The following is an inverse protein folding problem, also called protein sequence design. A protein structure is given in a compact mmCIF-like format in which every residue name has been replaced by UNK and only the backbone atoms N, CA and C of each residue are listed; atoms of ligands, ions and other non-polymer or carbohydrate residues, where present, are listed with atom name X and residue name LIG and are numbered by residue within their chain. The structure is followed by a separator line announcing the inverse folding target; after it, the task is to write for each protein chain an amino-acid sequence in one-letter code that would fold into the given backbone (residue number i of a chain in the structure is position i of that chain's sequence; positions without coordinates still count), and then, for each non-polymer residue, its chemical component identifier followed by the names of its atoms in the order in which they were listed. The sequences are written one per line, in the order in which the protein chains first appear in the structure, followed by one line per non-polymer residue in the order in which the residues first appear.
data_IF_307659717407
#
_entry.id   IF_307659717407
#
_cell.length_a   1.000
_cell.length_b   1.000
_cell.length_c   1.000
_cell.angle_alpha   90.00
_cell.angle_beta   90.00
_cell.angle_gamma   90.00
#
_symmetry.space_group_name_H-M   'P 1'
#
loop_
_entity.id
_entity.type
_entity.pdbx_description
1 polymer ?
#
# COMPACT_ATOMS: atom_id res chain seq x y z
N UNK A 1 9.37 25.45 8.18
CA UNK A 1 9.49 25.05 6.79
C UNK A 1 10.44 24.11 6.29
N UNK A 2 11.71 24.12 7.15
CA UNK A 2 12.56 22.81 6.97
C UNK A 2 12.45 21.47 7.66
N UNK A 3 11.72 20.99 8.44
CA UNK A 3 10.90 19.90 8.90
C UNK A 3 10.72 18.85 8.08
N UNK A 4 9.62 19.46 7.24
CA UNK A 4 8.61 18.74 6.53
C UNK A 4 9.18 18.03 5.27
N UNK A 5 9.74 19.21 4.43
CA UNK A 5 11.08 19.00 3.75
C UNK A 5 11.90 18.07 3.85
N UNK A 6 12.62 18.10 5.23
CA UNK A 6 13.42 16.82 5.48
C UNK A 6 12.76 15.29 5.60
N UNK A 7 11.65 15.71 6.27
CA UNK A 7 10.92 14.66 6.95
C UNK A 7 10.19 13.21 5.25
N UNK A 8 9.78 13.99 4.00
CA UNK A 8 9.37 14.08 2.74
C UNK A 8 10.48 13.05 2.29
N UNK A 9 12.17 13.88 2.28
CA UNK A 9 13.46 13.23 1.74
C UNK A 9 13.42 11.63 2.72
N UNK A 10 13.72 11.40 3.71
CA UNK A 10 13.86 10.46 4.43
C UNK A 10 12.98 9.46 4.10
N UNK A 11 11.66 9.32 4.41
CA UNK A 11 10.40 8.57 3.66
C UNK A 11 10.80 8.30 2.39
N UNK A 12 10.95 9.26 1.57
CA UNK A 12 11.47 9.36 0.10
C UNK A 12 12.63 7.89 -0.37
N UNK A 13 13.85 8.10 0.94
CA UNK A 13 14.92 6.52 0.59
C UNK A 13 14.56 5.82 1.21
N UNK A 14 13.10 5.24 2.05
CA UNK A 14 13.04 4.22 3.07
C UNK A 14 11.99 3.50 1.76
N UNK A 15 11.01 4.23 1.10
CA UNK A 15 9.85 3.62 0.45
C UNK A 15 11.00 3.17 -0.93
N UNK A 16 11.75 3.38 -1.38
CA UNK A 16 12.67 3.16 -2.16
C UNK A 16 13.48 2.21 -1.95
N UNK A 17 14.10 1.95 -1.19
CA UNK A 17 15.12 0.70 -0.78
C UNK A 17 13.89 -1.06 -0.85
N UNK A 18 12.22 -0.59 -0.25
CA UNK A 18 11.51 -1.69 0.03
C UNK A 18 10.57 -1.94 -0.84
N UNK A 19 9.93 -0.52 -2.01
CA UNK A 19 9.08 -1.05 -2.44
C UNK A 19 8.98 -2.05 -3.84
N UNK A 20 7.73 -2.01 -4.22
CA UNK A 20 7.04 -2.68 -4.81
C UNK A 20 8.12 -2.87 -6.41
N UNK A 21 8.20 -3.52 -7.63
CA UNK A 21 8.61 -3.34 -8.87
C UNK A 21 7.98 -2.14 -9.66
N UNK A 22 8.27 -1.33 -9.90
CA UNK A 22 8.01 -0.50 -10.62
C UNK A 22 7.31 -1.27 -12.27
N UNK A 23 6.28 -0.68 -12.60
CA UNK A 23 5.27 -0.99 -13.61
C UNK A 23 6.11 -1.49 -14.89
N UNK A 24 7.02 -0.25 -15.15
CA UNK A 24 7.79 -0.80 -16.78
C UNK A 24 9.06 -2.09 -16.31
N UNK A 25 9.60 -2.35 -15.42
CA UNK A 25 10.09 -3.09 -14.95
C UNK A 25 9.60 -5.49 -14.86
N UNK A 26 8.66 -4.88 -14.36
CA UNK A 26 7.28 -5.74 -13.54
C UNK A 26 5.88 -5.57 -13.40
N UNK A 27 5.06 -5.06 -14.74
CA UNK A 27 3.82 -5.10 -14.36
C UNK A 27 2.98 -5.76 -13.67
N UNK A 28 3.35 -7.06 -13.40
CA UNK A 28 2.46 -7.82 -12.64
C UNK A 28 2.63 -7.70 -10.73
N UNK A 29 3.90 -7.81 -11.13
CA UNK A 29 4.26 -7.23 -9.43
C UNK A 29 4.59 -5.59 -9.07
N UNK A 30 3.71 -4.40 -9.97
CA UNK A 30 3.70 -3.93 -9.45
C UNK A 30 2.06 -3.08 -8.71
N UNK A 31 2.40 -2.20 -8.35
CA UNK A 31 1.44 -1.29 -7.41
C UNK A 31 0.31 -0.48 -8.19
N UNK A 32 -0.61 -1.10 -8.48
CA UNK A 32 -1.71 0.16 -8.66
C UNK A 32 -2.71 1.11 -8.40
N UNK A 33 -2.92 2.17 -8.34
CA UNK A 33 -3.94 2.85 -7.70
C UNK A 33 -5.22 3.17 -8.59
N UNK A 34 -6.14 2.48 -8.20
CA UNK A 34 -7.65 2.37 -9.17
C UNK A 34 -8.68 3.95 -7.93
N UNK A 35 -8.80 5.08 -8.58
CA UNK A 35 -9.22 5.85 -7.94
C UNK A 35 -11.00 5.67 -7.80
N UNK A 36 -11.94 5.44 -7.24
CA UNK A 36 -12.77 5.15 -7.26
C UNK A 36 -13.46 3.43 -7.83
N UNK A 37 -11.84 2.70 -7.87
CA UNK A 37 -11.87 1.34 -8.38
C UNK A 37 -12.18 1.27 -9.88
N UNK A 38 -11.98 2.37 -10.77
CA UNK A 38 -12.29 2.95 -12.14
C UNK A 38 -10.56 2.00 -12.81
N UNK A 39 -10.86 1.41 -13.67
CA UNK A 39 -9.93 1.00 -14.94
C UNK A 39 -9.88 1.77 -15.88
N UNK A 40 -8.21 2.14 -16.10
CA UNK A 40 -6.99 1.36 -16.18
C UNK A 40 -6.44 1.99 -14.53
N UNK A 41 -6.17 1.60 -13.37
CA UNK A 41 -5.27 2.07 -12.57
C UNK A 41 -4.22 2.57 -12.47
N UNK A 42 -3.46 3.54 -11.84
CA UNK A 42 -2.07 4.57 -12.09
C UNK A 42 -1.02 3.24 -11.16
N UNK A 43 -0.40 3.47 -11.89
CA UNK A 43 0.85 2.78 -11.10
C UNK A 43 1.57 3.47 -10.08
N UNK A 44 1.60 2.84 -9.13
CA UNK A 44 2.66 4.06 -7.74
C UNK A 44 4.19 3.70 -8.46
N UNK A 45 5.13 4.34 -8.32
CA UNK A 45 6.54 4.57 -8.52
C UNK A 45 6.97 4.01 -7.28
N UNK A 46 6.64 4.01 -6.24
CA UNK A 46 7.08 4.37 -4.78
C UNK A 46 6.31 3.39 -4.16
N UNK A 47 6.06 2.42 -3.77
CA UNK A 47 5.06 2.05 -2.82
C UNK A 47 5.73 0.65 -2.47
N UNK A 48 5.32 0.26 -1.05
CA UNK A 48 6.00 -0.76 -0.18
C UNK A 48 4.24 -1.92 0.03
N UNK A 49 4.87 -2.67 -0.40
CA UNK A 49 2.80 -3.88 -0.04
C UNK A 49 3.91 -4.80 1.19
N UNK A 50 2.86 -5.08 2.23
CA UNK A 50 3.22 -6.37 2.81
C UNK A 50 1.72 -7.19 2.70
N UNK A 51 2.15 -8.23 2.77
CA UNK A 51 0.88 -9.30 2.51
C UNK A 51 0.73 -9.77 3.42
N UNK A 52 -0.78 -10.13 3.85
CA UNK A 52 -1.53 -10.80 4.80
C UNK A 52 -0.83 -11.88 5.68
N UNK A 53 -0.39 -12.38 6.68
CA UNK A 53 -0.19 -13.38 6.99
C UNK A 53 -1.47 -13.78 8.27
N UNK A 54 -1.42 -15.60 8.14
CA UNK A 54 -2.10 -16.06 9.15
C UNK A 54 -1.59 -16.91 9.71
N UNK A 55 -1.45 -16.78 11.09
CA UNK A 55 -0.76 -17.85 11.69
C UNK A 55 -1.89 -19.14 12.16
N UNK A 56 -1.83 -20.26 11.97
CA UNK A 56 -2.91 -21.30 12.28
C UNK A 56 -1.91 -22.04 12.82
N UNK A 57 -3.05 -22.38 14.03
CA UNK A 57 -2.75 -23.73 14.83
C UNK A 57 -2.60 -25.19 14.75
N UNK A 58 -1.46 -25.60 14.48
CA UNK A 58 -0.61 -26.96 14.01
C UNK A 58 -1.87 -27.62 14.33
N UNK A 59 -2.88 -27.83 15.63
CA UNK A 59 -3.66 -29.06 15.87
C UNK A 59 -5.05 -28.88 15.88
N UNK A 60 -5.20 -27.71 16.20
CA UNK A 60 -6.78 -27.00 15.22
C UNK A 60 -7.19 -27.18 14.14
N UNK A 61 -6.20 -26.35 13.57
CA UNK A 61 -6.54 -25.47 12.24
C UNK A 61 -7.44 -24.71 12.30
N UNK A 62 -7.36 -24.11 13.37
CA UNK A 62 -7.54 -22.53 13.64
C UNK A 62 -6.97 -21.51 13.21
N UNK A 63 -7.58 -20.47 12.94
CA UNK A 63 -6.32 -19.10 12.95
C UNK A 63 -6.10 -18.54 14.08
N UNK A 64 -4.64 -18.23 14.58
CA UNK A 64 -4.54 -17.36 15.62
C UNK A 64 -4.17 -15.99 15.56
N UNK A 65 -3.62 -16.01 14.64
CA UNK A 65 -3.67 -14.07 13.89
C UNK A 65 -3.63 -14.30 12.83
N UNK A 66 -4.59 -12.99 12.26
CA UNK A 66 -4.44 -12.75 11.14
C UNK A 66 -4.24 -11.09 10.67
N UNK A 67 -2.99 -10.92 10.29
CA UNK A 67 -2.65 -9.41 9.86
C UNK A 67 -3.05 -9.24 8.31
N UNK A 68 -4.07 -8.10 8.44
CA UNK A 68 -4.71 -7.39 6.59
C UNK A 68 -3.30 -7.24 6.13
N UNK A 69 -3.19 -7.17 4.94
CA UNK A 69 -1.84 -6.84 4.22
C UNK A 69 -1.85 -4.61 4.24
N UNK A 70 -1.22 -4.98 4.26
CA UNK A 70 -0.72 -3.22 4.58
C UNK A 70 -0.05 -2.71 2.99
N UNK A 71 -0.30 -1.34 3.05
CA UNK A 71 0.15 -0.46 1.49
C UNK A 71 1.12 0.68 2.48
N UNK A 72 2.21 0.94 2.17
CA UNK A 72 2.92 2.24 2.70
C UNK A 72 3.17 3.03 1.75
N UNK A 73 3.24 4.09 1.50
CA UNK A 73 3.01 5.35 0.56
C UNK A 73 3.24 6.29 1.00
N UNK A 74 3.73 7.56 -0.29
CA UNK A 74 3.90 8.79 0.32
C UNK A 74 2.85 9.57 -0.15
N UNK A 75 2.24 10.62 0.92
CA UNK A 75 0.56 11.19 0.12
C UNK A 75 1.14 12.06 -0.96
N UNK A 76 2.18 12.40 -1.40
CA UNK A 76 2.58 13.20 -3.07
C UNK A 76 2.58 12.15 -4.16
N UNK A 77 2.70 11.00 -3.78
CA UNK A 77 2.89 10.06 -5.17
C UNK A 77 1.30 9.36 -4.66
N UNK A 78 0.70 9.81 -4.25
CA UNK A 78 -1.07 9.17 -4.66
C UNK A 78 -1.69 10.42 -5.38
N UNK A 79 -2.40 9.75 -6.31
CA UNK A 79 -3.32 10.50 -6.92
C UNK A 79 -4.37 11.36 -6.09
N UNK A 80 -5.08 10.74 -5.37
CA UNK A 80 -5.74 11.26 -4.57
C UNK A 80 -5.67 11.03 -3.36
N UNK A 81 -6.70 11.70 -2.21
CA UNK A 81 -6.74 11.03 -0.32
C UNK A 81 -7.45 9.91 -0.78
N UNK A 82 -6.57 8.65 0.17
CA UNK A 82 -7.26 7.55 0.09
C UNK A 82 -8.97 7.44 0.29
N UNK A 83 -9.70 6.93 0.16
CA UNK A 83 -11.23 6.79 -0.01
C UNK A 83 -11.66 5.62 -0.03
N UNK A 84 -12.77 5.09 1.27
CA UNK A 84 -13.43 3.57 0.68
C UNK A 84 -13.45 3.27 -0.84
N UNK A 85 -14.04 4.34 -1.95
CA UNK A 85 -14.35 3.61 -2.59
C UNK A 85 -12.58 3.32 -3.69
N UNK A 86 -12.21 3.98 -3.13
CA UNK A 86 -10.61 3.34 -3.99
C UNK A 86 -10.40 2.03 -4.03
N UNK A 87 -9.88 1.46 -4.94
CA UNK A 87 -8.99 0.49 -4.87
C UNK A 87 -7.20 0.04 -5.51
N UNK A 88 -6.47 -0.59 -4.66
CA UNK A 88 -5.39 -1.12 -5.06
C UNK A 88 -5.64 -2.23 -5.70
N UNK A 89 -4.65 -2.26 -6.63
CA UNK A 89 -3.88 -3.92 -7.02
C UNK A 89 -3.00 -4.11 -6.53
N UNK A 90 -2.33 -4.95 -6.15
CA UNK A 90 -0.55 -5.04 -6.30
C UNK A 90 -0.58 -6.62 -5.92
N UNK A 91 0.21 -7.38 -6.65
CA UNK A 91 0.80 -8.83 -7.10
C UNK A 91 -0.24 -9.16 -8.23
N UNK A 92 -1.01 -8.58 -8.80
CA UNK A 92 -2.51 -9.29 -9.46
C UNK A 92 -3.48 -9.32 -8.61
N UNK A 93 -3.46 -9.49 -7.62
CA UNK A 93 -4.77 -9.21 -6.34
C UNK A 93 -5.46 -7.42 -5.82
N UNK A 94 -6.63 -7.44 -6.31
CA UNK A 94 -7.50 -6.44 -5.81
C UNK A 94 -7.84 -6.38 -4.46
N UNK A 95 -7.58 -5.30 -3.67
CA UNK A 95 -8.08 -5.21 -2.48
C UNK A 95 -8.62 -3.32 -2.44
N UNK A 96 -9.43 -3.55 -1.23
CA UNK A 96 -10.17 -2.42 -0.91
C UNK A 96 -9.72 -1.59 0.26
N UNK A 97 -9.18 -0.41 0.26
CA UNK A 97 -8.93 0.04 1.55
C UNK A 97 -10.20 0.23 2.23
N UNK A 98 -9.41 -0.24 3.12
CA UNK A 98 -10.18 -0.35 4.84
C UNK A 98 -9.86 1.33 5.70
N UNK A 99 -8.72 0.66 5.66
CA UNK A 99 -8.54 2.09 6.96
C UNK A 99 -7.37 2.64 6.68
N UNK A 100 -6.88 3.96 6.38
CA UNK A 100 -5.71 4.78 6.05
C UNK A 100 -5.39 5.83 7.30
N UNK A 101 -3.84 5.18 7.86
CA UNK A 101 -3.50 5.54 8.70
C UNK A 101 -2.27 6.77 8.53
N UNK A 102 -2.70 8.32 8.57
CA UNK A 102 -1.45 9.27 8.29
C UNK A 102 -0.67 9.63 9.50
N UNK A 103 0.67 9.66 9.08
CA UNK A 103 1.56 9.57 9.59
C UNK A 103 1.69 11.33 10.38
N UNK A 104 1.46 12.04 10.04
CA UNK A 104 0.87 13.71 9.68
C UNK A 104 1.64 14.62 9.13
N UNK A 105 2.53 13.81 8.48
CA UNK A 105 3.76 14.43 7.78
C UNK A 105 3.46 14.14 6.39
N UNK A 106 3.98 12.94 6.01
CA UNK A 106 4.46 12.81 4.69
C UNK A 106 3.53 11.66 4.42
N UNK A 107 3.69 10.39 4.60
CA UNK A 107 3.60 8.94 4.66
C UNK A 107 1.63 8.77 5.04
N UNK A 108 1.31 7.76 4.43
CA UNK A 108 -0.05 6.73 4.64
C UNK A 108 0.55 5.58 4.91
N UNK A 109 -0.11 4.86 5.71
CA UNK A 109 0.02 3.16 6.08
C UNK A 109 -1.48 2.69 5.93
N UNK A 110 -1.70 2.09 4.83
CA UNK A 110 -3.37 1.56 4.37
C UNK A 110 -3.15 0.47 5.17
N UNK A 111 -4.37 0.24 5.47
CA UNK A 111 -4.68 -1.68 5.98
C UNK A 111 -5.83 -1.52 4.79
N UNK A 112 -5.40 -2.58 4.49
CA UNK A 112 -6.31 -3.06 2.92
C UNK A 112 -7.16 -4.18 3.71
N UNK A 113 -8.02 -4.70 2.74
CA UNK A 113 -9.06 -5.83 2.46
C UNK A 113 -9.05 -6.22 1.26
N UNK A 114 -8.68 -7.78 1.32
CA UNK A 114 -9.12 -8.51 0.08
C UNK A 114 -10.61 -8.27 -0.62
N UNK A 115 -10.77 -7.98 -1.71
CA UNK A 115 -12.21 -7.99 -2.15
C UNK A 115 -12.44 -9.14 -2.86
#
# INVERSE_FOLDING_TARGET
MGWASMAQRMLGVSIRTFSEPAAALDPLGAVYWLTDGIEPGVPLAQAVFDTAHVSVDPETGAPVSTNNPILGVRLIDLPNNPTNRDRVRARGVLYMINEPQFDGVAGVTITLRKV
#
